data_IF_801211389204
#
_entry.id   IF_801211389204
#
_cell.length_a   1.000
_cell.length_b   1.000
_cell.length_c   1.000
_cell.angle_alpha   90.00
_cell.angle_beta   90.00
_cell.angle_gamma   90.00
#
_symmetry.space_group_name_H-M   'P 1'
#
loop_
_entity.id
_entity.type
_entity.pdbx_description
1 polymer ?
#
# COMPACT_ATOMS: atom_id res chain seq x y z
N UNK A 1 -21.85 -56.16 -5.27
CA UNK A 1 -20.53 -55.43 -4.57
C UNK A 1 -21.18 -54.21 -3.56
N UNK A 2 -20.74 -54.00 -2.46
CA UNK A 2 -21.13 -53.81 -1.24
C UNK A 2 -21.73 -52.14 -1.12
N UNK A 3 -22.90 -52.32 -0.16
CA UNK A 3 -23.60 -50.41 0.00
C UNK A 3 -22.33 -49.78 1.05
N UNK A 4 -21.23 -50.56 0.95
CA UNK A 4 -20.16 -49.88 1.81
C UNK A 4 -18.95 -48.83 0.87
N UNK A 5 -19.11 -49.83 -0.34
CA UNK A 5 -18.36 -48.61 -1.40
C UNK A 5 -19.24 -47.20 -1.41
N UNK A 6 -20.43 -47.66 -1.68
CA UNK A 6 -20.93 -46.20 -1.84
C UNK A 6 -20.99 -45.13 -1.25
N UNK A 7 -21.09 -45.36 -0.05
CA UNK A 7 -20.62 -44.50 1.57
C UNK A 7 -19.62 -43.70 1.32
N UNK A 8 -18.35 -44.75 0.57
CA UNK A 8 -17.11 -43.64 0.38
C UNK A 8 -17.18 -43.11 -0.26
N UNK A 9 -17.48 -43.39 -1.79
CA UNK A 9 -17.68 -42.16 -2.58
C UNK A 9 -18.22 -41.29 -2.38
N UNK A 10 -19.44 -41.33 -1.52
CA UNK A 10 -20.51 -39.98 -1.25
C UNK A 10 -19.42 -38.96 -0.32
N UNK A 11 -18.74 -39.93 0.51
CA UNK A 11 -18.19 -39.10 1.74
C UNK A 11 -16.91 -38.59 0.86
N UNK A 12 -16.18 -38.97 0.03
CA UNK A 12 -15.43 -38.52 -0.48
C UNK A 12 -16.02 -36.73 -2.09
N UNK A 13 -17.04 -37.06 -2.02
CA UNK A 13 -18.20 -36.36 -3.09
C UNK A 13 -18.25 -35.64 -2.21
N UNK A 14 -18.57 -35.44 -1.05
CA UNK A 14 -18.57 -34.16 -0.07
C UNK A 14 -17.63 -33.50 0.43
N UNK A 15 -16.59 -34.59 0.52
CA UNK A 15 -14.96 -33.89 1.19
C UNK A 15 -14.86 -32.61 -0.04
N UNK A 16 -15.08 -33.01 -1.16
CA UNK A 16 -14.56 -32.20 -2.61
C UNK A 16 -15.32 -31.18 -2.46
N UNK A 17 -16.46 -30.96 -2.48
CA UNK A 17 -17.48 -30.19 -2.49
C UNK A 17 -17.15 -29.08 -1.51
N UNK A 18 -16.68 -29.34 -0.11
CA UNK A 18 -16.59 -28.48 0.91
C UNK A 18 -15.41 -27.82 0.59
N UNK A 19 -14.28 -28.67 -0.04
CA UNK A 19 -12.73 -28.03 -0.14
C UNK A 19 -13.22 -27.18 -1.36
N UNK A 20 -13.89 -27.07 -2.72
CA UNK A 20 -14.33 -26.07 -3.37
C UNK A 20 -14.85 -25.08 -3.18
N UNK A 21 -15.53 -24.88 -2.03
CA UNK A 21 -16.57 -23.84 -1.40
C UNK A 21 -15.92 -23.38 -0.34
N UNK A 22 -14.45 -23.47 0.44
CA UNK A 22 -13.43 -23.09 1.37
C UNK A 22 -12.94 -22.17 0.36
N UNK A 23 -12.72 -22.76 -1.38
CA UNK A 23 -11.70 -21.80 -2.53
C UNK A 23 -12.13 -20.83 -2.96
N UNK A 24 -13.70 -20.83 -2.92
CA UNK A 24 -14.58 -19.63 -3.48
C UNK A 24 -14.97 -18.98 -2.15
N UNK A 25 -14.66 -19.08 -1.04
CA UNK A 25 -15.12 -18.03 0.15
C UNK A 25 -13.63 -17.16 0.44
N UNK A 26 -12.50 -17.92 0.24
CA UNK A 26 -10.99 -17.30 -0.14
C UNK A 26 -11.55 -16.01 -1.67
N UNK A 27 -11.53 -16.85 -2.45
CA UNK A 27 -11.81 -15.59 -3.67
C UNK A 27 -12.86 -14.38 -3.94
N UNK A 28 -13.90 -14.85 -2.62
CA UNK A 28 -15.01 -13.56 -2.28
C UNK A 28 -14.69 -12.38 -1.49
N UNK A 29 -14.00 -12.89 -0.71
CA UNK A 29 -12.75 -11.45 -0.06
C UNK A 29 -12.15 -10.98 -0.23
N UNK A 30 -11.83 -11.18 -1.96
CA UNK A 30 -10.98 -10.19 -2.78
C UNK A 30 -11.92 -9.66 -3.90
N UNK A 31 -13.10 -10.15 -3.96
CA UNK A 31 -14.24 -9.49 -4.95
C UNK A 31 -15.37 -9.52 -4.92
N UNK A 32 -15.89 -8.57 -4.42
CA UNK A 32 -17.53 -8.60 -3.53
C UNK A 32 -18.04 -7.04 -2.94
N UNK A 33 -18.18 -6.13 -4.06
CA UNK A 33 -18.98 -5.01 -4.34
C UNK A 33 -19.62 -4.66 -2.81
N UNK A 34 -18.73 -2.71 -2.70
CA UNK A 34 -19.65 -1.95 -2.33
C UNK A 34 -19.29 -0.74 -2.15
N UNK A 35 -19.45 0.40 -2.71
CA UNK A 35 -20.10 1.49 -2.54
C UNK A 35 -18.86 2.97 -2.55
N UNK A 36 -19.35 4.05 -3.32
CA UNK A 36 -19.22 5.21 -3.11
C UNK A 36 -18.91 5.64 -1.14
N UNK A 37 -18.17 4.99 -0.32
CA UNK A 37 -17.68 4.78 0.96
C UNK A 37 -15.91 4.60 0.83
N UNK A 38 -15.41 5.78 1.70
CA UNK A 38 -14.08 5.69 2.06
C UNK A 38 -13.74 4.25 2.44
N UNK A 39 -12.49 4.06 1.48
CA UNK A 39 -11.79 2.73 1.40
C UNK A 39 -11.01 3.49 3.00
N UNK A 40 -11.63 2.53 3.70
CA UNK A 40 -10.08 2.57 4.84
C UNK A 40 -8.84 2.66 4.33
N UNK A 41 -7.46 3.19 4.57
CA UNK A 41 -6.41 2.81 4.23
C UNK A 41 -5.62 1.56 4.70
N UNK A 42 -5.11 0.81 4.04
CA UNK A 42 -4.47 -0.28 4.28
C UNK A 42 -3.07 -0.05 5.12
N UNK A 43 -3.11 0.71 5.14
CA UNK A 43 -1.50 0.94 5.21
C UNK A 43 -1.62 2.84 6.31
N UNK A 44 -0.79 2.69 7.29
CA UNK A 44 -0.98 4.19 8.05
C UNK A 44 -0.18 5.52 7.65
N UNK A 45 -0.63 6.53 7.84
CA UNK A 45 0.49 7.68 7.46
C UNK A 45 1.86 7.28 8.44
N UNK A 46 1.96 7.10 9.01
CA UNK A 46 3.45 6.41 9.37
C UNK A 46 3.93 5.30 8.78
N UNK A 47 3.34 4.74 8.47
CA UNK A 47 4.18 3.32 7.53
C UNK A 47 4.35 4.23 6.27
N UNK A 48 3.32 4.85 6.03
CA UNK A 48 3.60 5.29 4.06
C UNK A 48 4.86 6.49 4.15
N UNK A 49 5.16 6.96 5.39
CA UNK A 49 6.20 8.03 5.97
C UNK A 49 7.83 7.19 5.84
N UNK A 50 7.59 6.01 6.47
CA UNK A 50 8.49 4.80 6.54
C UNK A 50 8.90 4.36 5.05
N UNK A 51 7.50 4.16 4.01
CA UNK A 51 7.74 3.09 2.60
C UNK A 51 8.60 4.84 2.04
N UNK A 52 8.15 5.90 2.07
CA UNK A 52 9.38 7.09 1.40
C UNK A 52 10.37 7.22 1.65
N UNK A 53 11.05 7.31 3.12
CA UNK A 53 12.31 7.07 3.30
C UNK A 53 13.13 5.38 3.11
N UNK A 54 12.36 4.66 2.76
CA UNK A 54 13.37 3.33 2.10
C UNK A 54 13.36 3.48 1.05
N UNK A 55 12.57 4.32 0.28
CA UNK A 55 12.39 4.26 -1.23
C UNK A 55 13.98 4.12 -2.14
N UNK A 56 14.21 3.78 -2.75
CA UNK A 56 15.52 3.70 -3.32
C UNK A 56 15.88 4.96 -4.26
N UNK A 57 15.17 5.39 -4.94
CA UNK A 57 14.97 6.19 -6.05
C UNK A 57 15.50 8.01 -4.57
N UNK A 58 14.18 8.07 -4.32
CA UNK A 58 14.75 8.82 -2.75
C UNK A 58 15.89 8.65 -2.60
N UNK A 59 16.20 8.05 -1.72
CA UNK A 59 17.59 7.40 -0.76
C UNK A 59 18.80 8.05 -2.12
N UNK A 60 18.92 7.50 -3.18
CA UNK A 60 19.42 7.94 -4.09
C UNK A 60 19.45 9.27 -4.62
N UNK A 61 18.56 10.05 -4.37
CA UNK A 61 18.06 11.57 -4.58
C UNK A 61 18.73 12.21 -3.12
N UNK A 62 18.26 11.12 -2.14
CA UNK A 62 19.23 12.09 -1.08
C UNK A 62 20.75 12.25 -0.01
N UNK A 63 21.05 11.10 -1.59
CA UNK A 63 22.30 11.11 -1.69
C UNK A 63 23.19 12.25 -1.50
N UNK A 64 23.63 13.10 -0.74
CA UNK A 64 24.25 14.34 -0.79
C UNK A 64 23.48 15.14 -0.60
N UNK A 65 22.69 15.37 0.12
CA UNK A 65 21.50 16.28 0.25
C UNK A 65 21.18 16.42 1.91
N UNK A 66 21.82 16.92 2.96
CA UNK A 66 21.61 17.19 4.34
C UNK A 66 20.60 17.05 4.83
N UNK A 67 19.42 17.78 4.52
CA UNK A 67 18.18 17.92 5.15
C UNK A 67 16.94 17.62 4.77
N UNK A 68 16.75 16.29 3.91
CA UNK A 68 15.21 16.42 3.36
C UNK A 68 14.00 16.53 4.47
N UNK A 69 13.20 17.15 4.58
CA UNK A 69 11.90 17.58 5.18
C UNK A 69 10.58 16.69 4.52
N UNK A 70 10.18 15.66 4.67
CA UNK A 70 9.51 15.06 4.05
C UNK A 70 8.15 15.11 5.48
N UNK A 71 6.81 15.98 4.05
CA UNK A 71 5.68 16.62 4.97
C UNK A 71 4.71 15.94 4.46
N UNK A 72 3.50 15.25 5.64
CA UNK A 72 2.43 15.18 5.03
C UNK A 72 1.61 16.26 5.02
N UNK A 73 0.87 16.27 3.55
CA UNK A 73 0.06 17.12 3.07
C UNK A 73 -1.49 17.36 3.18
N UNK A 74 -2.07 15.68 2.96
CA UNK A 74 -3.07 15.73 2.79
C UNK A 74 -3.34 13.87 2.50
N UNK A 75 -4.77 13.64 2.38
CA UNK A 75 -5.31 12.12 1.24
C UNK A 75 -6.63 12.72 0.54
N UNK A 76 -5.47 12.17 -0.38
CA UNK A 76 -6.88 11.94 -1.51
C UNK A 76 -7.48 10.79 -2.08
N UNK A 77 -8.72 11.54 -1.35
CA UNK A 77 -9.93 9.70 -1.66
C UNK A 77 -10.17 9.54 -2.78
N UNK A 78 -10.04 10.12 -3.82
CA UNK A 78 -10.34 9.56 -4.99
C UNK A 78 -9.52 9.17 -6.17
N UNK A 79 -8.05 8.79 -5.31
CA UNK A 79 -7.05 8.52 -5.75
C UNK A 79 -6.38 7.17 -4.97
N UNK A 80 -7.08 7.23 -3.93
CA UNK A 80 -6.56 6.48 -2.84
C UNK A 80 -5.30 6.97 -1.97
N UNK A 81 -4.80 8.00 -1.73
CA UNK A 81 -3.43 7.98 -1.65
C UNK A 81 -3.40 8.78 -1.18
N UNK A 82 -2.28 8.99 0.00
CA UNK A 82 -1.49 9.85 0.92
C UNK A 82 -0.21 10.89 -0.20
N UNK A 83 -0.44 12.30 -0.16
CA UNK A 83 0.30 13.26 -0.50
C UNK A 83 1.38 13.69 0.67
N UNK A 84 2.46 13.52 -0.15
CA UNK A 84 4.03 13.81 0.88
C UNK A 84 4.62 15.24 -0.07
N UNK A 85 4.69 16.30 0.52
CA UNK A 85 5.89 17.35 0.29
C UNK A 85 7.08 16.88 1.00
N UNK A 86 8.00 16.72 -0.03
CA UNK A 86 9.21 16.34 0.05
C UNK A 86 10.33 17.80 -0.43
N UNK A 87 11.19 18.42 0.63
CA UNK A 87 11.84 19.89 0.59
C UNK A 87 13.17 19.63 1.03
N UNK A 88 13.91 19.72 -0.01
CA UNK A 88 15.35 19.43 -0.09
C UNK A 88 16.00 20.58 0.61
N UNK A 89 16.55 20.62 1.71
CA UNK A 89 17.26 22.21 2.16
C UNK A 89 18.98 22.11 2.23
N UNK A 90 19.30 23.16 1.78
CA UNK A 90 20.70 23.19 1.96
C UNK A 90 20.95 23.98 2.45
N UNK A 91 22.23 24.26 3.38
CA UNK A 91 23.06 24.59 4.17
C UNK A 91 24.08 25.16 3.25
N UNK A 92 23.77 26.67 3.38
CA UNK A 92 25.18 27.85 3.20
C UNK A 92 26.38 27.89 4.20
N UNK A 93 26.39 26.91 5.23
CA UNK A 93 27.38 27.14 5.87
C UNK A 93 27.56 28.20 7.10
N UNK A 94 26.36 29.25 7.09
CA UNK A 94 26.51 29.87 8.30
C UNK A 94 24.87 30.00 8.82
N UNK A 95 24.60 28.87 9.59
CA UNK A 95 23.19 28.62 10.21
C UNK A 95 21.53 28.67 9.35
N UNK A 96 21.84 29.22 8.40
CA UNK A 96 21.10 29.70 7.30
C UNK A 96 20.42 28.22 7.23
N UNK A 97 19.32 27.69 6.94
CA UNK A 97 18.95 26.46 6.52
C UNK A 97 17.42 27.68 5.50
N UNK A 98 18.14 27.12 4.07
CA UNK A 98 17.17 27.24 3.27
C UNK A 98 16.51 26.04 2.07
N UNK A 99 15.17 26.28 1.59
CA UNK A 99 14.66 25.02 0.83
C UNK A 99 15.24 25.50 -0.89
N UNK A 100 16.06 24.68 -1.04
CA UNK A 100 15.87 24.51 -2.49
C UNK A 100 15.25 24.18 -3.66
N UNK A 101 14.66 23.11 -3.41
CA UNK A 101 13.50 22.25 -4.35
C UNK A 101 12.46 21.77 -3.44
N UNK A 102 11.76 21.40 -3.87
CA UNK A 102 10.56 20.75 -3.57
C UNK A 102 9.74 20.02 -4.42
N UNK A 103 9.23 18.78 -4.04
CA UNK A 103 9.09 17.98 -5.21
C UNK A 103 7.48 17.20 -4.47
N UNK A 104 6.30 16.62 -5.07
CA UNK A 104 5.43 15.70 -4.22
C UNK A 104 5.81 14.35 -4.91
N UNK A 105 5.28 13.85 -3.76
CA UNK A 105 5.39 12.57 -3.72
C UNK A 105 3.91 11.98 -2.84
N UNK A 106 3.47 10.83 -3.32
CA UNK A 106 2.26 9.86 -3.33
C UNK A 106 2.61 8.77 -2.78
N UNK A 107 1.89 8.28 -1.65
CA UNK A 107 1.93 6.68 -1.61
C UNK A 107 0.45 5.90 -1.66
N UNK A 108 0.37 4.81 -2.53
CA UNK A 108 -1.11 4.36 -2.55
C UNK A 108 -1.05 3.54 -1.46
N UNK A 109 -2.54 3.76 -1.39
CA UNK A 109 -2.72 3.47 0.56
C UNK A 109 -3.05 1.75 0.65
N UNK A 110 -3.61 1.58 -0.77
CA UNK A 110 -3.59 -0.06 -0.74
C UNK A 110 -2.57 -0.81 -1.02
N UNK A 111 -1.79 -0.27 -1.79
CA UNK A 111 -0.28 -1.28 -2.07
C UNK A 111 0.61 -0.74 -1.61
N UNK A 112 1.16 0.32 -1.38
CA UNK A 112 2.35 1.08 -0.74
C UNK A 112 2.94 1.87 -1.75
N UNK A 113 2.11 1.55 -2.74
CA UNK A 113 3.19 2.55 -3.90
C UNK A 113 3.50 3.45 -4.05
N UNK A 114 5.49 3.70 -4.10
CA UNK A 114 5.21 5.43 -4.31
C UNK A 114 5.56 5.38 -5.86
N UNK A 115 4.89 7.04 -5.79
CA UNK A 115 4.85 7.69 -7.33
C UNK A 115 5.08 9.44 -6.91
N UNK A 116 5.61 9.62 -7.58
CA UNK A 116 6.13 10.97 -8.18
C UNK A 116 5.56 11.94 -9.26
N UNK A 117 5.44 13.23 -9.10
CA UNK A 117 5.17 14.45 -10.25
C UNK A 117 6.44 14.80 -10.76
N UNK A 118 6.85 14.57 -11.60
CA UNK A 118 8.15 14.69 -12.42
C UNK A 118 7.73 15.34 -14.13
#
# INVERSE_FOLDING_TARGET
>A
MKLKQKKTLLNCLVVAVLIIAAFFSGYAVRGGITTNGSQEPLISVEEATKLLQEDATLVEEMNGKEYLNIRYEGFDSSLNRYQFRLYETVSDGDDNVHTATSNWYYVDVLSGEVSSEF
#
